data_IF_151341427516
#
_entry.id   IF_151341427516
#
_cell.length_a   1.000
_cell.length_b   1.000
_cell.length_c   1.000
_cell.angle_alpha   90.00
_cell.angle_beta   90.00
_cell.angle_gamma   90.00
#
_symmetry.space_group_name_H-M   'P 1'
#
loop_
_entity.id
_entity.type
_entity.pdbx_description
1 polymer ?
#
# COMPACT_ATOMS: atom_id res chain seq x y z
N UNK A 1 -30.41 -41.52 -56.15
CA UNK A 1 -30.05 -41.76 -55.13
C UNK A 1 -28.63 -42.46 -54.85
N UNK A 2 -27.84 -42.53 -54.27
CA UNK A 2 -27.35 -41.39 -53.10
C UNK A 2 -26.20 -40.26 -53.83
N UNK A 3 -26.09 -39.20 -53.13
CA UNK A 3 -25.14 -38.30 -51.92
C UNK A 3 -23.87 -38.62 -52.77
N UNK A 4 -23.11 -37.77 -52.46
CA UNK A 4 -22.86 -36.71 -51.18
C UNK A 4 -22.08 -35.39 -51.45
N UNK A 5 -21.99 -34.86 -50.95
CA UNK A 5 -21.21 -33.58 -49.92
C UNK A 5 -19.98 -32.92 -50.27
N UNK A 6 -20.26 -31.50 -50.87
CA UNK A 6 -19.67 -30.67 -49.69
C UNK A 6 -18.14 -31.20 -49.51
N UNK A 7 -16.97 -29.95 -49.64
CA UNK A 7 -16.09 -29.49 -48.49
C UNK A 7 -15.82 -28.27 -49.47
N UNK A 8 -16.91 -27.36 -48.46
CA UNK A 8 -15.91 -25.80 -48.07
C UNK A 8 -15.16 -26.00 -47.22
N UNK A 9 -13.46 -25.76 -47.96
CA UNK A 9 -12.34 -25.77 -46.44
C UNK A 9 -11.63 -24.49 -47.33
N UNK A 10 -12.25 -23.36 -46.73
CA UNK A 10 -10.86 -22.59 -46.15
C UNK A 10 -10.03 -22.86 -45.54
N UNK A 11 -8.51 -23.06 -45.69
CA UNK A 11 -7.60 -23.06 -45.13
C UNK A 11 -6.83 -22.09 -44.03
N UNK A 12 -7.29 -21.57 -43.12
CA UNK A 12 -6.63 -21.33 -42.21
C UNK A 12 -5.99 -19.39 -42.34
N UNK A 13 -7.54 -18.72 -41.69
CA UNK A 13 -6.85 -17.60 -40.74
C UNK A 13 -6.13 -17.59 -39.85
N UNK A 14 -4.45 -17.38 -39.85
CA UNK A 14 -3.60 -17.96 -38.73
C UNK A 14 -3.78 -16.30 -37.84
N UNK A 15 -4.02 -16.84 -36.54
CA UNK A 15 -3.52 -15.99 -35.91
C UNK A 15 -4.64 -14.37 -35.41
N UNK A 16 -4.92 -14.77 -33.66
CA UNK A 16 -4.74 -13.22 -32.96
C UNK A 16 -3.56 -13.31 -32.13
N UNK A 17 -2.64 -13.51 -32.40
CA UNK A 17 -1.67 -13.79 -30.88
C UNK A 17 -1.01 -12.02 -30.24
N UNK A 18 -1.46 -11.53 -31.48
CA UNK A 18 -0.80 -10.03 -31.22
C UNK A 18 -1.82 -9.23 -30.44
N UNK A 19 -3.24 -9.44 -30.55
CA UNK A 19 -4.45 -8.66 -29.19
C UNK A 19 -4.48 -9.14 -28.16
N UNK A 20 -4.00 -10.21 -27.31
CA UNK A 20 -3.35 -10.50 -26.31
C UNK A 20 -2.38 -10.03 -25.31
N UNK A 21 -1.32 -9.66 -26.63
CA UNK A 21 -0.31 -8.89 -25.88
C UNK A 21 -0.20 -7.43 -25.28
N UNK A 22 -1.28 -6.78 -26.85
CA UNK A 22 -1.54 -5.34 -26.02
C UNK A 22 -2.14 -5.03 -24.63
N UNK A 23 -2.95 -5.67 -24.35
CA UNK A 23 -4.12 -6.01 -23.60
C UNK A 23 -2.96 -6.15 -21.92
N UNK A 24 -2.03 -6.53 -22.28
CA UNK A 24 -1.01 -7.08 -21.01
C UNK A 24 0.10 -5.88 -20.82
N UNK A 25 0.00 -5.55 -22.14
CA UNK A 25 1.18 -3.94 -21.85
C UNK A 25 0.45 -3.02 -21.31
N UNK A 26 -0.94 -3.17 -22.05
CA UNK A 26 -2.04 -1.63 -21.00
C UNK A 26 -2.04 -2.34 -19.91
N UNK A 27 -2.52 -3.27 -19.37
CA UNK A 27 -2.59 -3.65 -17.89
C UNK A 27 -1.14 -3.41 -17.22
N UNK A 28 0.03 -4.31 -17.08
CA UNK A 28 1.46 -3.68 -16.97
C UNK A 28 1.50 -2.10 -17.30
N UNK A 29 1.49 -1.40 -17.95
CA UNK A 29 1.04 0.00 -17.96
C UNK A 29 0.29 1.06 -17.24
N UNK A 30 -0.95 0.59 -16.79
CA UNK A 30 -1.81 0.63 -16.04
C UNK A 30 -0.90 0.67 -14.10
N UNK A 31 -0.44 -0.72 -14.06
CA UNK A 31 0.41 -0.84 -13.11
C UNK A 31 1.31 0.05 -12.76
N UNK A 32 2.29 0.43 -13.82
CA UNK A 32 4.01 0.91 -13.67
C UNK A 32 3.41 2.51 -14.37
N UNK A 33 2.33 2.70 -14.63
CA UNK A 33 2.11 4.63 -14.03
C UNK A 33 1.56 4.46 -12.86
N UNK A 34 1.12 3.52 -11.80
CA UNK A 34 1.28 3.58 -10.72
C UNK A 34 1.82 4.05 -9.78
N UNK A 35 3.03 3.88 -10.44
CA UNK A 35 4.85 4.19 -10.14
C UNK A 35 5.55 5.70 -9.71
N UNK A 36 4.03 6.42 -8.66
CA UNK A 36 4.07 7.07 -7.42
C UNK A 36 3.72 7.04 -6.76
N UNK A 37 3.83 6.32 -5.34
CA UNK A 37 3.45 5.67 -4.06
C UNK A 37 3.39 6.42 -3.03
N UNK A 38 2.24 7.38 -3.52
CA UNK A 38 1.61 8.26 -3.02
C UNK A 38 0.70 7.57 -1.93
N UNK A 39 1.45 7.39 -0.52
CA UNK A 39 1.27 7.08 0.21
C UNK A 39 -0.33 6.50 0.86
N UNK A 40 -1.15 5.94 -0.01
CA UNK A 40 -2.92 5.86 1.13
C UNK A 40 -3.58 5.05 -0.72
N UNK A 41 -2.94 4.57 -1.20
CA UNK A 41 -3.31 4.15 -2.36
C UNK A 41 -3.26 2.21 -2.38
N UNK A 42 -2.66 1.71 -1.32
CA UNK A 42 -2.49 0.29 -1.28
C UNK A 42 -2.35 0.62 0.29
N UNK A 43 -2.81 -0.72 1.07
CA UNK A 43 -2.64 -0.85 2.52
C UNK A 43 -0.63 -0.93 2.80
N UNK A 44 -0.01 -1.36 2.23
CA UNK A 44 1.19 -1.71 2.38
C UNK A 44 1.80 -0.14 1.75
N UNK A 45 1.30 0.35 0.73
CA UNK A 45 1.22 2.12 0.65
C UNK A 45 1.31 2.86 1.79
N UNK A 46 0.43 2.78 2.63
CA UNK A 46 -0.17 3.59 4.13
C UNK A 46 0.79 3.27 4.77
N UNK A 47 1.24 1.98 5.51
CA UNK A 47 2.30 1.30 6.22
C UNK A 47 3.89 2.23 5.97
N UNK A 48 4.36 1.83 4.50
CA UNK A 48 5.70 2.23 4.14
C UNK A 48 5.27 3.58 4.14
N UNK A 49 4.32 4.44 4.16
CA UNK A 49 4.30 5.98 4.33
C UNK A 49 4.09 6.57 5.60
N UNK A 50 3.64 5.59 6.77
CA UNK A 50 3.32 5.65 7.80
C UNK A 50 5.13 5.65 8.87
N UNK A 51 5.95 4.39 8.42
CA UNK A 51 7.35 4.40 8.93
C UNK A 51 8.13 5.43 8.35
N UNK A 52 7.74 5.90 7.04
CA UNK A 52 8.85 6.62 6.39
C UNK A 52 8.86 8.26 7.52
N UNK A 53 7.11 8.42 7.17
CA UNK A 53 6.66 9.63 8.02
C UNK A 53 7.38 9.73 9.64
N UNK A 54 7.52 8.86 10.34
CA UNK A 54 8.25 8.40 11.64
C UNK A 54 9.57 8.66 11.72
N UNK A 55 10.29 8.13 10.91
CA UNK A 55 11.95 8.54 10.44
C UNK A 55 11.83 9.43 9.95
N UNK A 56 11.40 10.52 9.14
CA UNK A 56 11.13 12.06 9.26
C UNK A 56 10.96 12.90 10.19
N UNK A 57 10.01 12.00 10.97
CA UNK A 57 9.30 13.22 11.94
C UNK A 57 8.26 14.21 11.81
N UNK A 58 8.06 13.33 10.39
CA UNK A 58 6.81 14.32 9.97
C UNK A 58 5.29 13.87 10.51
N UNK A 59 4.85 14.71 11.83
CA UNK A 59 3.97 14.02 12.44
C UNK A 59 2.42 14.85 11.40
N UNK A 60 2.69 15.58 10.41
CA UNK A 60 0.98 16.08 9.67
C UNK A 60 1.00 15.16 8.36
N UNK A 61 2.23 14.29 8.07
CA UNK A 61 2.27 12.74 7.17
C UNK A 61 1.50 11.91 8.22
N UNK A 62 1.79 11.65 9.56
CA UNK A 62 1.55 10.66 10.35
C UNK A 62 0.25 11.15 10.38
N UNK A 63 -0.16 12.38 10.94
CA UNK A 63 -1.92 12.36 11.28
C UNK A 63 -2.83 12.19 10.00
N UNK A 64 -2.00 12.68 9.02
CA UNK A 64 -2.71 12.24 7.53
C UNK A 64 -3.47 10.53 7.19
N UNK A 65 -2.59 9.76 7.96
CA UNK A 65 -2.70 8.13 7.26
C UNK A 65 -3.74 8.06 8.24
N UNK A 66 -4.00 8.65 9.32
CA UNK A 66 -5.60 7.97 10.43
C UNK A 66 -6.97 8.87 9.46
N UNK A 67 -7.87 8.06 10.03
CA UNK A 67 -9.53 8.56 9.16
C UNK A 67 -9.83 9.74 9.51
N UNK A 68 -9.96 10.46 8.57
CA UNK A 68 -10.17 12.39 9.02
C UNK A 68 -11.08 12.66 10.43
N UNK A 69 -11.67 11.60 11.02
CA UNK A 69 -12.51 11.83 12.29
C UNK A 69 -11.18 11.64 13.68
N UNK A 70 -10.30 10.62 13.46
CA UNK A 70 -9.35 10.95 14.27
C UNK A 70 -8.03 11.90 13.85
N UNK A 71 -8.05 12.60 12.59
CA UNK A 71 -7.25 13.51 12.74
C UNK A 71 -7.47 14.71 14.08
N UNK A 72 -6.13 15.18 14.72
CA UNK A 72 -5.91 16.11 15.45
C UNK A 72 -5.98 17.42 14.85
N UNK A 73 -6.22 18.44 15.68
CA UNK A 73 -6.81 19.68 15.10
C UNK A 73 -5.19 20.30 14.96
N UNK A 74 -5.78 21.43 14.41
CA UNK A 74 -4.08 22.37 14.92
C UNK A 74 -2.95 22.40 15.86
N UNK A 75 -3.52 22.84 17.00
CA UNK A 75 -3.17 22.99 18.09
C UNK A 75 -2.74 22.02 18.77
N UNK A 76 -3.45 20.93 18.37
CA UNK A 76 -3.05 19.58 19.22
C UNK A 76 -2.04 19.16 18.36
N UNK A 77 -1.60 19.18 16.63
CA UNK A 77 -0.74 18.99 15.75
C UNK A 77 0.52 19.17 16.50
N UNK A 78 0.76 21.02 17.01
CA UNK A 78 1.66 21.69 17.17
C UNK A 78 2.44 21.36 18.37
N UNK A 79 1.58 21.07 19.27
CA UNK A 79 2.05 20.20 20.75
C UNK A 79 2.42 18.73 20.35
N UNK A 80 2.05 18.47 19.73
CA UNK A 80 2.72 16.78 19.24
C UNK A 80 4.10 16.62 18.61
N UNK A 81 3.95 18.40 17.53
CA UNK A 81 5.26 18.10 16.58
C UNK A 81 6.45 18.30 17.66
N UNK A 82 6.26 18.81 18.44
CA UNK A 82 7.67 19.75 19.57
C UNK A 82 7.80 18.00 20.26
N UNK A 83 6.83 17.64 21.17
CA UNK A 83 7.08 16.29 21.36
C UNK A 83 7.58 15.26 20.74
N UNK A 84 7.10 15.40 19.31
CA UNK A 84 7.68 13.91 18.47
C UNK A 84 9.34 14.39 17.93
N UNK A 85 9.29 15.32 17.80
CA UNK A 85 10.82 16.20 17.26
C UNK A 85 11.58 15.56 18.34
N UNK A 86 11.56 15.87 19.62
CA UNK A 86 12.73 15.39 21.02
C UNK A 86 12.66 13.96 20.99
N UNK A 87 11.78 13.33 20.98
CA UNK A 87 11.38 11.74 20.95
C UNK A 87 12.21 11.26 19.77
N UNK A 88 12.31 11.32 18.37
CA UNK A 88 12.59 10.78 17.68
C UNK A 88 14.05 11.15 17.05
N UNK A 89 14.82 12.02 17.57
CA UNK A 89 16.15 13.02 17.45
C UNK A 89 17.00 11.60 17.23
N UNK A 90 16.95 10.36 18.22
CA UNK A 90 17.53 9.29 18.24
C UNK A 90 16.99 7.58 18.23
N UNK A 91 15.70 8.02 17.15
CA UNK A 91 15.07 7.07 16.97
C UNK A 91 15.57 6.67 15.07
N UNK A 92 15.90 5.60 14.74
CA UNK A 92 15.81 5.60 13.25
C UNK A 92 14.54 4.10 12.77
N UNK A 93 14.11 4.62 11.60
CA UNK A 93 13.35 3.06 11.08
C UNK A 93 14.14 2.67 10.01
N UNK A 94 14.43 1.06 10.52
CA UNK A 94 15.04 0.59 8.99
C UNK A 94 14.75 -0.62 8.72
N UNK A 95 14.95 -0.99 7.07
CA UNK A 95 14.25 -2.21 7.24
C UNK A 95 12.92 -2.64 6.82
N UNK A 96 11.79 -1.83 6.84
CA UNK A 96 10.90 -2.32 6.22
C UNK A 96 10.24 -3.66 5.66
N UNK A 97 9.94 -4.88 6.26
CA UNK A 97 9.51 -5.76 5.18
C UNK A 97 8.16 -5.94 5.71
N UNK A 98 7.13 -5.77 4.47
CA UNK A 98 5.90 -6.52 4.47
C UNK A 98 5.50 -7.88 4.49
N UNK A 99 4.96 -8.65 5.42
CA UNK A 99 5.30 -10.29 5.60
C UNK A 99 3.84 -10.33 4.86
N UNK A 100 2.84 -10.16 5.31
CA UNK A 100 1.31 -10.36 4.47
C UNK A 100 0.60 -9.40 4.64
N UNK A 101 -0.58 -9.55 3.81
CA UNK A 101 -1.74 -8.60 3.51
C UNK A 101 -2.70 -9.16 3.26
N UNK A 102 -3.77 -8.84 3.86
CA UNK A 102 -5.22 -9.59 4.20
C UNK A 102 -5.86 -8.37 3.49
N UNK A 103 -6.67 -8.68 2.44
CA UNK A 103 -7.93 -7.43 2.23
C UNK A 103 -9.32 -8.16 2.07
N UNK A 104 -10.11 -7.66 3.14
CA UNK A 104 -11.43 -7.81 2.80
C UNK A 104 -12.30 -6.49 2.58
N UNK A 105 -12.67 -6.51 1.72
CA UNK A 105 -13.46 -5.93 0.64
C UNK A 105 -12.96 -3.92 0.90
N UNK A 106 -13.27 -3.50 2.40
CA UNK A 106 -13.06 -1.76 2.63
C UNK A 106 -11.77 -1.96 3.91
N UNK A 107 -11.25 -3.00 4.51
CA UNK A 107 -10.94 -3.59 5.44
C UNK A 107 -9.17 -4.24 4.85
N UNK A 108 -8.15 -3.99 5.69
CA UNK A 108 -6.87 -4.67 5.19
C UNK A 108 -5.80 -5.00 6.80
N UNK A 109 -5.64 -6.05 6.73
CA UNK A 109 -4.53 -6.12 7.78
C UNK A 109 -3.37 -6.65 7.53
N UNK A 110 -2.00 -5.54 7.69
CA UNK A 110 -1.31 -5.64 7.18
C UNK A 110 -0.07 -6.26 8.19
N UNK A 111 0.38 -7.10 8.39
CA UNK A 111 1.97 -7.77 8.98
C UNK A 111 3.08 -7.30 8.40
N UNK A 112 3.63 -6.49 8.98
CA UNK A 112 4.89 -5.87 8.84
C UNK A 112 6.15 -6.16 10.13
N UNK A 113 7.44 -6.08 9.43
CA UNK A 113 8.48 -5.89 10.11
C UNK A 113 9.34 -5.11 10.20
N UNK A 114 9.77 -3.78 11.15
CA UNK A 114 10.77 -2.94 11.19
C UNK A 114 11.94 -3.22 12.35
N UNK A 115 12.98 -2.66 11.51
CA UNK A 115 14.16 -2.73 12.52
C UNK A 115 14.35 -0.95 12.85
N UNK A 116 14.26 -0.43 14.54
CA UNK A 116 13.90 0.49 15.21
C UNK A 116 15.33 0.19 15.43
N UNK A 117 15.84 1.30 15.63
CA UNK A 117 17.14 1.64 16.08
C UNK A 117 17.39 2.88 17.22
N UNK A 118 17.86 2.67 18.41
CA UNK A 118 17.45 3.41 19.42
C UNK A 118 18.93 3.51 19.90
N UNK A 119 19.29 4.87 20.36
CA UNK A 119 21.00 4.89 21.20
C UNK A 119 22.26 3.93 20.03
N UNK A 120 21.85 3.71 19.04
CA UNK A 120 23.13 2.52 17.83
C UNK A 120 22.46 1.32 18.31
N UNK A 121 22.15 0.72 19.41
CA UNK A 121 21.04 -0.54 19.49
C UNK A 121 19.64 -0.56 18.57
N UNK A 122 19.94 -1.76 17.64
CA UNK A 122 18.77 -1.93 16.79
C UNK A 122 18.02 -3.31 17.08
N UNK A 123 16.74 -3.15 17.33
CA UNK A 123 16.17 -4.22 17.67
C UNK A 123 14.83 -4.29 16.42
N UNK A 124 14.77 -5.41 15.99
CA UNK A 124 13.91 -6.26 14.88
C UNK A 124 11.92 -6.32 15.77
N UNK A 125 11.52 -5.38 15.31
CA UNK A 125 9.98 -5.67 15.78
C UNK A 125 9.15 -5.97 14.61
N UNK A 126 8.20 -6.87 15.19
CA UNK A 126 7.11 -7.48 14.41
C UNK A 126 5.40 -7.02 14.84
N UNK A 127 5.07 -6.18 13.78
CA UNK A 127 3.60 -5.48 13.93
C UNK A 127 2.65 -5.77 13.28
N UNK A 128 1.54 -5.95 13.59
CA UNK A 128 0.46 -5.83 12.78
C UNK A 128 -0.68 -3.97 12.35
N UNK A 129 -0.79 -3.35 11.69
CA UNK A 129 -1.51 -2.35 11.87
C UNK A 129 -3.01 -3.25 10.83
N UNK A 130 -4.15 -2.55 11.22
CA UNK A 130 -5.37 -2.60 10.81
C UNK A 130 -5.80 -1.26 10.04
N UNK A 131 -6.18 -1.50 8.49
CA UNK A 131 -6.66 0.24 7.68
C UNK A 131 -7.81 -0.23 7.27
N UNK A 132 -8.46 0.68 7.06
CA UNK A 132 -9.99 0.97 6.42
C UNK A 132 -9.69 2.17 5.21
N UNK A 133 -10.46 1.44 4.01
CA UNK A 133 -10.87 1.99 3.03
C UNK A 133 -11.69 2.99 3.03
N UNK A 134 -11.49 4.74 3.07
CA UNK A 134 -12.50 5.59 2.98
C UNK A 134 -12.28 6.43 1.40
N UNK A 135 -13.18 6.34 0.87
CA UNK A 135 -13.15 7.33 -0.62
C UNK A 135 -12.07 6.82 -0.99
N UNK A 136 -11.73 5.63 -1.68
CA UNK A 136 -10.60 4.99 -2.20
C UNK A 136 -9.51 5.47 -1.57
N UNK A 137 -9.10 5.69 -0.34
CA UNK A 137 -7.55 6.20 0.22
C UNK A 137 -7.21 4.75 1.18
N UNK A 138 -6.80 4.35 1.72
CA UNK A 138 -6.18 3.56 3.35
C UNK A 138 -5.47 4.33 4.38
N UNK A 139 -6.53 3.99 5.40
CA UNK A 139 -5.97 4.69 6.39
C UNK A 139 -5.94 3.84 7.65
N UNK A 140 -4.86 4.55 8.91
CA UNK A 140 -4.66 3.44 9.68
C UNK A 140 -6.11 3.72 10.42
N UNK A 141 -5.75 2.30 10.93
CA UNK A 141 -7.82 2.15 11.95
C UNK A 141 -7.06 1.44 13.20
N UNK A 142 -6.67 1.88 14.32
CA UNK A 142 -6.24 1.97 15.68
C UNK A 142 -7.68 1.52 16.67
N UNK A 143 -8.63 1.37 15.88
CA UNK A 143 -9.96 1.05 16.72
C UNK A 143 -10.05 -0.37 16.96
N UNK A 144 -8.74 -1.39 16.39
CA UNK A 144 -8.69 -2.58 16.91
C UNK A 144 -7.73 -3.12 18.14
N UNK A 145 -6.86 -1.81 18.10
CA UNK A 145 -5.60 -2.24 19.25
C UNK A 145 -6.43 -2.43 20.75
N UNK A 146 -6.11 -3.47 21.15
CA UNK A 146 -6.40 -4.24 22.37
C UNK A 146 -5.68 -3.79 23.67
#
# INVERSE_FOLDING_TARGET
MPAHQEHITAPFYKKPAFLAIAVLVLIAGFFLLRDSGGSMSTPEGTIKALVNALDDADIKTIASLYAPEEQPDAAELEEAEEFLNGMMEDVKFDNLEIIDVSVDGDKAHVEYRVDVSFMGETNTDKDVSDLIRINGKWYIDDSFAF
#
